data_IF_833658912576
#
_entry.id   IF_833658912576
#
_cell.length_a   1.000
_cell.length_b   1.000
_cell.length_c   1.000
_cell.angle_alpha   90.00
_cell.angle_beta   90.00
_cell.angle_gamma   90.00
#
_symmetry.space_group_name_H-M   'P 1'
#
loop_
_entity.id
_entity.type
_entity.pdbx_description
1 polymer ?
#
# COMPACT_ATOMS: atom_id res chain seq x y z
N UNK A 1 25.42 10.72 0.48
CA UNK A 1 24.69 9.86 -0.16
C UNK A 1 24.28 9.01 0.84
N UNK A 2 23.13 9.10 1.11
CA UNK A 2 21.97 8.05 1.89
C UNK A 2 21.50 7.05 0.25
N UNK A 3 21.70 5.55 1.19
CA UNK A 3 21.80 4.73 -0.11
C UNK A 3 20.37 4.52 -0.47
N UNK A 4 19.51 5.07 -1.88
CA UNK A 4 18.73 3.96 -2.62
C UNK A 4 18.34 2.95 -2.04
N UNK A 5 17.08 2.85 -1.48
CA UNK A 5 16.71 1.29 -0.69
C UNK A 5 17.56 0.61 -1.85
N UNK A 6 18.25 -0.36 -0.92
CA UNK A 6 18.85 -1.27 -2.09
C UNK A 6 18.21 -2.49 -2.20
N UNK A 7 17.03 -2.76 -2.31
CA UNK A 7 15.88 -3.38 -2.37
C UNK A 7 14.86 -2.86 -3.59
N UNK A 8 15.07 -1.67 -3.60
CA UNK A 8 14.31 -0.39 -4.61
C UNK A 8 13.91 -1.30 -6.20
N UNK A 9 14.75 -1.63 -6.35
CA UNK A 9 14.59 -2.15 -7.70
C UNK A 9 13.85 -3.72 -8.00
N UNK A 10 14.09 -4.37 -6.95
CA UNK A 10 12.99 -6.02 -6.81
C UNK A 10 11.60 -5.36 -6.20
N UNK A 11 11.61 -4.21 -5.11
CA UNK A 11 10.18 -3.64 -5.15
C UNK A 11 9.24 -3.36 -6.42
N UNK A 12 10.21 -2.27 -7.24
CA UNK A 12 9.83 -1.95 -9.06
C UNK A 12 9.38 -3.35 -9.41
N UNK A 13 9.87 -4.88 -9.72
CA UNK A 13 10.11 -5.85 -10.21
C UNK A 13 8.81 -6.33 -10.09
N UNK A 14 8.55 -6.74 -8.52
CA UNK A 14 7.30 -7.25 -7.98
C UNK A 14 6.12 -6.88 -8.26
N UNK A 15 6.43 -5.12 -7.77
CA UNK A 15 4.94 -4.19 -8.26
C UNK A 15 4.81 -4.46 -10.32
N UNK A 16 5.57 -4.81 -11.02
CA UNK A 16 5.50 -4.68 -12.10
C UNK A 16 4.94 -6.04 -12.56
N UNK A 17 5.34 -7.35 -11.90
CA UNK A 17 4.62 -8.57 -11.99
C UNK A 17 3.40 -8.37 -11.52
N UNK A 18 3.05 -8.16 -10.38
CA UNK A 18 1.11 -7.74 -10.29
C UNK A 18 0.62 -7.27 -11.10
N UNK A 19 1.25 -6.00 -12.23
CA UNK A 19 0.79 -5.53 -13.07
C UNK A 19 0.37 -6.22 -13.97
N UNK A 20 1.42 -7.23 -14.47
CA UNK A 20 0.76 -8.27 -15.24
C UNK A 20 0.01 -9.26 -15.04
N UNK A 21 -0.26 -9.66 -14.13
CA UNK A 21 -1.15 -10.52 -13.34
C UNK A 21 -2.31 -10.01 -13.18
N UNK A 22 -2.82 -8.58 -13.62
CA UNK A 22 -3.72 -7.78 -13.39
C UNK A 22 -4.10 -7.58 -11.14
N UNK A 23 -3.60 -8.25 -10.68
CA UNK A 23 -3.81 -7.98 -9.09
C UNK A 23 -3.56 -6.45 -9.03
N UNK A 24 -4.96 -5.74 -8.12
CA UNK A 24 -5.05 -4.53 -7.77
C UNK A 24 -3.53 -4.45 -6.79
N UNK A 25 -2.78 -3.85 -7.04
CA UNK A 25 -1.36 -3.07 -6.35
C UNK A 25 -1.42 -1.19 -6.23
N UNK A 26 -1.01 -1.07 -5.41
CA UNK A 26 -0.32 0.50 -5.32
C UNK A 26 0.81 0.25 -4.60
N UNK A 27 2.37 1.47 -4.89
CA UNK A 27 3.17 1.03 -5.14
C UNK A 27 3.82 2.92 -4.67
N UNK A 28 4.03 3.35 -4.24
CA UNK A 28 4.81 4.94 -3.85
C UNK A 28 5.99 4.50 -3.90
N UNK A 29 7.27 5.70 -4.87
CA UNK A 29 8.51 5.62 -4.40
C UNK A 29 8.62 6.88 -3.57
N UNK A 30 9.18 7.09 -2.62
CA UNK A 30 9.43 8.25 -1.62
C UNK A 30 10.82 8.66 -1.71
N UNK A 31 11.02 9.33 -2.16
CA UNK A 31 12.54 10.11 -2.37
C UNK A 31 12.97 10.77 -1.15
N UNK A 32 14.45 10.27 -0.91
CA UNK A 32 15.10 11.68 0.26
C UNK A 32 14.87 11.01 1.55
N UNK A 33 14.12 9.67 1.83
CA UNK A 33 13.84 9.34 3.12
C UNK A 33 15.25 8.67 3.26
N UNK A 34 15.47 8.24 4.17
CA UNK A 34 16.16 6.91 5.02
C UNK A 34 15.84 5.52 4.76
N UNK A 35 16.25 4.61 4.47
CA UNK A 35 15.74 2.95 4.48
C UNK A 35 15.20 3.04 5.91
N UNK A 36 13.91 2.50 6.49
CA UNK A 36 13.33 2.03 7.50
C UNK A 36 12.59 3.64 8.12
N UNK A 37 12.22 4.12 7.22
CA UNK A 37 11.64 5.76 7.70
C UNK A 37 10.50 5.29 9.07
N UNK A 38 10.00 4.42 8.42
CA UNK A 38 8.63 4.24 9.25
C UNK A 38 8.98 4.26 10.80
N UNK A 39 9.98 3.78 11.35
CA UNK A 39 10.63 3.89 12.95
C UNK A 39 11.18 5.12 12.72
N UNK A 40 11.47 5.91 12.44
CA UNK A 40 11.09 7.26 12.84
C UNK A 40 10.40 8.45 12.27
N UNK A 41 9.04 8.15 12.92
CA UNK A 41 7.58 8.97 12.40
C UNK A 41 7.97 10.28 13.52
N UNK A 42 8.95 10.16 14.87
CA UNK A 42 8.64 11.53 15.41
C UNK A 42 9.84 12.23 14.94
N UNK A 43 10.83 11.93 14.30
CA UNK A 43 12.12 12.77 14.36
C UNK A 43 12.15 13.79 12.80
N UNK A 44 11.49 13.03 12.15
CA UNK A 44 11.21 14.63 10.84
C UNK A 44 9.93 14.44 10.40
N UNK A 45 9.45 16.01 10.14
CA UNK A 45 8.04 16.04 9.73
C UNK A 45 7.68 15.24 8.45
N UNK A 46 8.83 15.48 7.09
CA UNK A 46 8.64 14.72 6.44
C UNK A 46 8.62 13.50 6.17
N UNK A 47 8.87 12.26 7.57
CA UNK A 47 9.15 11.57 7.50
C UNK A 47 7.50 10.72 8.50
N UNK A 48 6.89 11.67 9.14
CA UNK A 48 5.63 11.62 9.93
C UNK A 48 4.68 11.73 9.01
N UNK A 49 4.70 12.67 7.73
CA UNK A 49 3.85 12.84 6.75
C UNK A 49 3.64 11.81 6.12
N UNK A 50 4.55 10.76 5.60
CA UNK A 50 5.03 9.99 5.13
C UNK A 50 4.33 8.65 5.88
N UNK A 51 4.04 8.30 6.53
CA UNK A 51 3.79 7.52 7.87
C UNK A 51 2.30 7.46 7.72
N UNK A 52 1.88 8.95 7.52
CA UNK A 52 0.52 9.09 8.07
C UNK A 52 -0.55 8.89 6.93
N UNK A 53 0.29 8.70 5.43
CA UNK A 53 0.06 8.49 3.96
C UNK A 53 0.05 6.72 4.15
N UNK A 54 0.87 6.02 4.73
CA UNK A 54 0.67 4.94 4.90
C UNK A 54 -0.48 4.52 5.47
N UNK A 55 -0.16 4.92 7.17
CA UNK A 55 -1.53 4.85 7.80
C UNK A 55 -3.08 4.67 7.61
N UNK A 56 -3.08 5.66 6.54
CA UNK A 56 -3.97 5.91 5.68
C UNK A 56 -4.65 5.34 4.44
N UNK A 57 -3.38 4.43 3.64
CA UNK A 57 -3.13 3.43 2.84
C UNK A 57 -4.07 2.24 3.19
N UNK A 58 -3.44 2.34 4.46
CA UNK A 58 -3.83 0.69 5.35
C UNK A 58 -5.15 0.75 5.91
N UNK A 59 -5.99 1.29 6.37
CA UNK A 59 -6.82 1.94 6.51
C UNK A 59 -8.00 1.99 5.69
N UNK A 60 -7.77 2.24 4.44
CA UNK A 60 -8.77 2.07 2.90
C UNK A 60 -8.25 0.52 2.76
N UNK A 61 -7.28 -0.09 2.60
CA UNK A 61 -7.61 -1.38 2.72
C UNK A 61 -8.31 -2.28 3.19
N UNK A 62 -8.32 -2.29 4.63
CA UNK A 62 -8.65 -2.54 5.16
C UNK A 62 -10.36 -2.34 5.36
N UNK A 63 -10.80 -1.26 5.12
CA UNK A 63 -12.56 -0.66 4.42
C UNK A 63 -12.97 -1.57 3.21
N UNK A 64 -12.10 -1.60 2.63
CA UNK A 64 -12.32 -1.83 0.99
C UNK A 64 -12.73 -3.46 1.18
N UNK A 65 -11.87 -4.37 1.93
CA UNK A 65 -12.13 -5.84 2.48
C UNK A 65 -13.53 -5.91 3.00
N UNK A 66 -13.62 -5.44 3.82
CA UNK A 66 -15.07 -5.33 4.48
C UNK A 66 -16.28 -4.98 3.83
N UNK A 67 -16.07 -4.13 2.62
CA UNK A 67 -16.88 -3.72 1.62
C UNK A 67 -17.14 -4.81 0.62
N UNK A 68 -15.80 -5.18 0.11
CA UNK A 68 -16.06 -6.37 -0.75
C UNK A 68 -16.76 -7.80 -0.10
N UNK A 69 -16.35 -8.15 1.29
CA UNK A 69 -17.42 -9.54 2.03
C UNK A 69 -19.03 -9.13 1.80
N UNK A 70 -19.23 -7.66 2.41
CA UNK A 70 -20.77 -7.27 1.74
C UNK A 70 -21.40 -7.20 0.55
N UNK A 71 -20.29 -6.90 -0.86
CA UNK A 71 -20.72 -7.46 -2.11
C UNK A 71 -20.78 -8.46 -2.53
N UNK A 72 -19.92 -9.27 -2.11
CA UNK A 72 -20.28 -10.85 -2.34
C UNK A 72 -21.89 -11.55 -1.84
N UNK A 73 -21.85 -10.83 -0.25
CA UNK A 73 -22.89 -11.83 0.04
C UNK A 73 -24.14 -11.34 -0.30
N UNK A 74 -24.51 -9.94 -1.15
CA UNK A 74 -25.73 -8.99 -1.20
C UNK A 74 -25.47 -9.47 -2.90
N UNK A 75 -24.42 -9.84 -3.66
CA UNK A 75 -24.77 -10.73 -5.34
C UNK A 75 -25.13 -11.78 -5.22
N UNK A 76 -25.02 -12.66 -3.69
CA UNK A 76 -24.88 -14.05 -3.76
C UNK A 76 -26.74 -14.55 -3.65
N UNK A 77 -27.12 -13.41 -2.51
CA UNK A 77 -28.26 -13.32 -2.50
C UNK A 77 -29.57 -12.88 -3.36
N UNK A 78 -29.21 -11.91 -4.26
CA UNK A 78 -29.82 -11.66 -5.24
C UNK A 78 -29.95 -12.41 -6.65
N UNK A 79 -28.75 -13.74 -6.80
CA UNK A 79 -28.92 -14.69 -7.31
C UNK A 79 -30.02 -15.61 -7.15
N UNK A 80 -30.40 -15.73 -5.88
CA UNK A 80 -31.32 -16.82 -5.53
C UNK A 80 -32.36 -16.26 -5.10
N UNK A 81 -33.32 -15.18 -5.69
CA UNK A 81 -34.78 -14.64 -5.57
C UNK A 81 -35.27 -14.95 -7.36
#
# INVERSE_FOLDING_TARGET
PCARDPFIDDNIEFARRLRSLNVPHQMTIVDELPHGYLDFGSVARDVGENNARVIHMLQNIVRQSHSNDIADLTSALTITS
#
